data_IF_342836633391
#
_entry.id   IF_342836633391
#
_cell.length_a   1.000
_cell.length_b   1.000
_cell.length_c   1.000
_cell.angle_alpha   90.00
_cell.angle_beta   90.00
_cell.angle_gamma   90.00
#
_symmetry.space_group_name_H-M   'P 1'
#
loop_
_entity.id
_entity.type
_entity.pdbx_description
1 polymer ?
#
# COMPACT_ATOMS: atom_id res chain seq x y z
N UNK A 1 35.94 -14.30 10.00
CA UNK A 1 35.86 -13.31 9.18
C UNK A 1 37.01 -13.11 8.25
N UNK A 2 36.65 -12.89 6.80
CA UNK A 2 37.51 -12.80 5.93
C UNK A 2 37.59 -11.30 5.53
N UNK A 3 38.78 -10.90 5.21
CA UNK A 3 38.80 -9.22 4.79
C UNK A 3 37.58 -8.58 3.59
N UNK A 4 36.85 -9.16 3.09
CA UNK A 4 35.90 -8.86 2.21
C UNK A 4 34.38 -9.23 2.77
N UNK A 5 34.59 -9.63 3.92
CA UNK A 5 33.12 -9.75 4.65
C UNK A 5 33.56 -8.14 5.77
N UNK A 6 33.99 -7.93 6.10
CA UNK A 6 34.91 -7.08 6.60
C UNK A 6 34.48 -5.40 5.57
N UNK A 7 34.73 -5.04 4.63
CA UNK A 7 34.38 -4.38 3.49
C UNK A 7 32.75 -4.41 2.88
N UNK A 8 32.51 -5.42 3.26
CA UNK A 8 30.77 -5.11 3.11
C UNK A 8 29.96 -4.54 3.92
N UNK A 9 30.62 -4.81 5.42
CA UNK A 9 29.75 -4.00 6.54
C UNK A 9 29.65 -2.57 6.36
N UNK A 10 31.37 -2.57 5.84
CA UNK A 10 31.87 -0.67 6.15
C UNK A 10 31.03 0.09 5.16
N UNK A 11 30.31 -0.57 3.87
CA UNK A 11 29.75 0.33 3.20
C UNK A 11 28.49 0.64 3.66
N UNK A 12 27.75 0.27 4.55
CA UNK A 12 26.59 0.35 5.21
C UNK A 12 26.74 1.71 6.03
N UNK A 13 27.52 2.36 6.58
CA UNK A 13 27.96 3.55 7.28
C UNK A 13 27.65 4.79 6.87
N UNK A 14 27.84 5.08 5.15
CA UNK A 14 27.84 6.24 5.00
C UNK A 14 26.94 6.22 4.39
N UNK A 15 25.45 6.16 3.95
CA UNK A 15 24.49 6.63 3.19
C UNK A 15 23.20 7.35 4.22
N UNK A 16 23.94 8.79 4.31
CA UNK A 16 22.75 9.95 4.93
C UNK A 16 21.30 10.13 4.07
N UNK A 17 20.04 9.53 4.57
CA UNK A 17 19.00 9.94 3.95
C UNK A 17 18.82 11.10 4.44
N UNK A 18 18.62 12.30 2.98
CA UNK A 18 18.33 13.29 3.30
C UNK A 18 16.95 13.46 3.17
N UNK A 19 15.74 13.91 3.95
CA UNK A 19 14.31 13.55 3.51
C UNK A 19 14.38 15.02 2.98
N UNK A 20 13.89 15.59 1.94
CA UNK A 20 13.81 16.79 1.55
C UNK A 20 12.37 17.33 1.06
N UNK A 21 11.18 17.93 1.78
CA UNK A 21 10.27 18.71 1.35
C UNK A 21 10.44 19.44 1.14
N UNK A 22 9.64 19.66 -0.57
CA UNK A 22 9.40 20.91 -1.30
C UNK A 22 8.06 20.62 -2.05
N UNK A 23 7.28 21.69 -1.74
CA UNK A 23 5.92 21.85 -2.43
C UNK A 23 4.77 20.77 -1.77
N UNK A 24 5.25 20.46 -0.83
CA UNK A 24 4.21 19.00 -0.48
C UNK A 24 4.46 17.79 -1.00
N UNK A 25 5.68 17.28 -1.62
CA UNK A 25 6.01 16.35 -1.62
C UNK A 25 7.11 15.83 -1.07
N UNK A 26 7.11 14.92 -0.27
CA UNK A 26 8.62 14.00 -0.04
C UNK A 26 9.22 13.47 -0.26
N UNK A 27 10.18 13.78 -1.22
CA UNK A 27 11.28 13.63 -1.79
C UNK A 27 12.40 12.61 -0.92
N UNK A 28 12.50 11.45 -0.80
CA UNK A 28 13.33 10.70 -0.46
C UNK A 28 14.85 10.50 -1.35
N UNK A 29 15.95 11.17 -1.12
CA UNK A 29 16.99 10.80 -1.39
C UNK A 29 18.13 10.44 -0.63
N UNK A 30 19.07 9.44 -1.11
CA UNK A 30 20.06 8.40 -0.30
C UNK A 30 21.74 9.30 -1.37
N UNK A 31 22.03 10.20 -0.90
CA UNK A 31 23.40 10.49 -0.64
C UNK A 31 24.36 9.11 -0.37
N UNK A 32 24.55 8.83 -1.64
CA UNK A 32 26.26 7.89 -1.55
C UNK A 32 27.32 8.85 -1.92
N UNK A 33 28.64 8.32 -1.89
CA UNK A 33 29.98 8.99 -2.98
C UNK A 33 29.61 8.66 -4.23
N UNK A 34 29.56 9.51 -5.23
CA UNK A 34 29.55 9.77 -6.72
C UNK A 34 29.79 7.91 -7.24
N UNK A 35 28.75 8.05 -7.79
CA UNK A 35 29.00 7.10 -9.30
C UNK A 35 27.91 6.56 -9.65
N UNK A 36 27.23 6.91 -11.08
CA UNK A 36 26.87 7.14 -11.74
C UNK A 36 25.09 8.01 -11.44
N UNK A 37 24.83 9.09 -13.11
CA UNK A 37 23.12 9.38 -12.24
C UNK A 37 22.28 8.36 -11.64
N UNK A 38 22.03 8.00 -10.79
CA UNK A 38 20.54 7.56 -10.18
C UNK A 38 19.42 8.14 -11.11
N UNK A 39 19.63 7.59 -12.98
CA UNK A 39 18.33 7.60 -13.01
C UNK A 39 16.86 7.29 -12.32
N UNK A 40 16.23 8.08 -12.06
CA UNK A 40 14.98 8.12 -11.30
C UNK A 40 14.19 7.29 -11.75
N UNK A 41 14.00 5.70 -10.70
CA UNK A 41 13.32 5.17 -11.13
C UNK A 41 12.13 4.91 -11.27
N UNK A 42 11.45 5.58 -11.27
CA UNK A 42 10.19 5.94 -11.94
C UNK A 42 10.03 6.46 -13.56
N UNK A 43 11.02 7.07 -14.20
CA UNK A 43 11.32 7.07 -15.00
C UNK A 43 12.54 6.12 -16.16
N UNK A 44 12.61 4.97 -15.70
CA UNK A 44 13.23 4.14 -16.60
C UNK A 44 12.24 3.47 -16.42
N UNK A 45 11.98 2.85 -18.01
CA UNK A 45 11.19 1.79 -18.91
C UNK A 45 11.34 0.05 -18.58
N UNK A 46 12.41 0.04 -18.29
CA UNK A 46 12.86 -1.30 -17.47
C UNK A 46 12.93 -1.78 -16.44
N UNK A 47 12.24 -0.62 -14.82
CA UNK A 47 11.76 -0.81 -13.50
C UNK A 47 10.53 -1.75 -13.49
N UNK A 48 10.27 -1.74 -12.70
CA UNK A 48 8.82 -2.47 -11.92
C UNK A 48 8.39 -1.24 -11.56
N UNK A 49 7.17 -1.05 -12.33
CA UNK A 49 6.54 0.20 -11.99
C UNK A 49 4.98 -0.03 -11.86
N UNK A 50 4.40 0.47 -10.33
CA UNK A 50 3.15 0.05 -10.04
C UNK A 50 2.32 1.44 -9.49
N UNK A 51 0.81 1.51 -9.20
CA UNK A 51 0.64 2.40 -8.59
C UNK A 51 -0.34 1.87 -7.78
N UNK A 52 -0.30 1.97 -6.14
CA UNK A 52 -1.18 2.08 -5.45
C UNK A 52 -2.82 3.21 -5.22
N UNK A 53 -3.72 3.08 -5.12
CA UNK A 53 -4.91 3.50 -5.04
C UNK A 53 -5.78 2.57 -3.68
N UNK A 54 -6.58 3.59 -2.55
CA UNK A 54 -6.84 3.11 -1.58
C UNK A 54 -7.78 3.54 -1.26
N UNK A 55 -8.90 2.81 -0.19
CA UNK A 55 -10.05 3.68 0.26
C UNK A 55 -10.65 3.91 -0.66
N UNK A 56 -11.11 3.82 -1.84
CA UNK A 56 -12.41 4.80 -2.60
C UNK A 56 -13.53 4.58 -2.13
N UNK A 57 -14.11 3.63 -1.36
CA UNK A 57 -15.39 4.05 -0.30
C UNK A 57 -16.40 4.37 -1.79
N UNK A 58 -16.79 3.72 -2.48
CA UNK A 58 -17.72 3.42 -3.45
C UNK A 58 -19.36 3.15 -3.18
N UNK A 59 -19.64 4.38 -3.04
CA UNK A 59 -21.41 4.13 -2.50
C UNK A 59 -21.26 5.02 -0.54
N UNK A 60 -20.15 6.02 -0.31
CA UNK A 60 -20.25 6.80 0.79
C UNK A 60 -21.46 8.06 0.27
N UNK A 61 -22.13 8.61 1.34
CA UNK A 61 -22.90 9.29 1.42
C UNK A 61 -22.85 10.86 2.31
N UNK A 62 -21.72 10.69 2.51
CA UNK A 62 -21.73 12.26 3.91
C UNK A 62 -21.35 13.20 3.58
N UNK A 63 -21.05 14.18 4.17
CA UNK A 63 -20.94 15.36 4.20
C UNK A 63 -18.98 15.82 3.54
N UNK A 64 -18.50 14.79 4.03
CA UNK A 64 -16.73 14.83 3.79
C UNK A 64 -16.66 14.23 2.41
N UNK A 65 -16.86 13.72 1.27
CA UNK A 65 -17.36 13.85 0.35
C UNK A 65 -18.32 13.50 -0.37
N UNK A 66 -19.63 14.32 -0.72
CA UNK A 66 -20.65 13.86 -1.51
C UNK A 66 -20.78 12.78 -2.66
N UNK A 67 -19.35 12.58 -3.74
CA UNK A 67 -19.04 12.86 -5.09
C UNK A 67 -17.68 12.08 -5.12
N UNK A 68 -17.59 10.47 -4.16
CA UNK A 68 -16.18 9.83 -4.16
C UNK A 68 -16.40 8.71 -5.39
N UNK A 69 -17.76 9.20 -6.15
CA UNK A 69 -17.57 8.35 -7.84
C UNK A 69 -16.65 8.99 -8.34
N UNK A 70 -16.75 10.43 -8.31
CA UNK A 70 -16.05 11.64 -8.98
C UNK A 70 -14.59 11.14 -8.93
N UNK A 71 -14.18 11.54 -7.49
CA UNK A 71 -12.93 11.51 -6.77
C UNK A 71 -12.28 10.34 -7.39
N UNK A 72 -12.64 8.83 -7.38
CA UNK A 72 -12.03 8.13 -7.68
C UNK A 72 -11.99 8.11 -8.96
N UNK A 73 -13.12 8.12 -10.49
CA UNK A 73 -13.17 8.43 -11.77
C UNK A 73 -11.83 9.72 -12.02
N UNK A 74 -11.46 10.57 -10.98
CA UNK A 74 -10.59 11.34 -10.93
C UNK A 74 -8.90 10.99 -10.56
N UNK A 75 -8.75 9.86 -9.89
CA UNK A 75 -7.72 9.31 -9.44
C UNK A 75 -7.60 7.68 -10.97
N UNK A 76 -8.41 7.69 -11.63
CA UNK A 76 -8.54 6.70 -12.76
C UNK A 76 -7.97 7.53 -13.66
N UNK A 77 -8.61 8.44 -13.91
CA UNK A 77 -7.87 9.50 -15.03
C UNK A 77 -6.45 10.01 -15.13
N UNK A 78 -5.90 10.04 -13.85
CA UNK A 78 -4.87 10.36 -13.41
C UNK A 78 -3.97 9.74 -13.42
N UNK A 79 -4.18 8.29 -13.12
CA UNK A 79 -3.30 6.84 -13.61
C UNK A 79 -3.27 6.83 -14.77
N UNK A 80 -4.25 7.08 -15.43
CA UNK A 80 -4.13 6.76 -17.62
C UNK A 80 -3.16 8.02 -17.97
N UNK A 81 -3.00 9.03 -17.33
CA UNK A 81 -2.44 10.21 -17.55
C UNK A 81 -0.83 10.49 -17.52
N UNK A 82 -0.41 8.86 -16.51
CA UNK A 82 0.82 8.92 -15.96
C UNK A 82 1.58 8.74 -17.53
N UNK A 83 2.97 9.19 -17.59
CA UNK A 83 3.95 8.77 -18.71
C UNK A 83 3.99 7.67 -18.99
N UNK A 84 3.46 6.95 -18.23
CA UNK A 84 4.08 5.03 -18.27
C UNK A 84 3.03 4.45 -18.02
N UNK A 85 2.85 3.10 -19.19
CA UNK A 85 2.17 2.01 -18.36
C UNK A 85 2.60 1.52 -17.05
N UNK A 86 1.58 1.28 -15.80
CA UNK A 86 1.59 1.05 -14.94
C UNK A 86 2.09 -0.72 -15.06
N UNK A 87 2.48 -1.54 -14.45
CA UNK A 87 2.84 -2.79 -14.43
C UNK A 87 1.52 -3.65 -13.81
N UNK A 88 1.21 -3.03 -12.67
CA UNK A 88 -0.13 -3.12 -12.28
C UNK A 88 -1.02 -1.70 -11.38
N UNK A 89 -2.24 -2.05 -11.20
CA UNK A 89 -2.52 -1.10 -10.29
C UNK A 89 -3.27 -2.02 -8.92
N UNK A 90 -2.71 -1.49 -8.44
CA UNK A 90 -3.53 -2.15 -6.18
C UNK A 90 -3.88 -0.99 -5.76
N UNK A 91 -5.62 -1.56 -5.38
CA UNK A 91 -6.22 -1.02 -4.51
C UNK A 91 -5.96 -1.86 -3.05
N UNK A 92 -5.74 -1.04 -1.87
CA UNK A 92 -5.27 -1.63 -0.91
C UNK A 92 -6.75 -1.62 -0.06
N UNK A 93 -7.91 -1.60 -0.54
CA UNK A 93 -8.96 -1.67 0.24
C UNK A 93 -9.96 -1.11 0.81
N UNK A 94 -10.94 -0.85 1.44
CA UNK A 94 -11.74 -0.15 1.37
C UNK A 94 -12.51 0.68 0.33
N UNK A 95 -12.90 -0.68 -0.57
CA UNK A 95 -13.06 -0.34 -2.23
C UNK A 95 -14.46 -0.08 -2.42
N UNK A 96 -15.58 -0.30 -1.33
CA UNK A 96 -16.80 -0.04 -1.26
C UNK A 96 -16.89 0.69 0.29
N UNK A 97 -18.12 1.18 0.31
CA UNK A 97 -18.64 1.48 1.77
C UNK A 97 -19.51 0.34 2.37
N UNK A 98 -20.45 -0.32 1.86
CA UNK A 98 -21.12 -1.27 2.29
C UNK A 98 -21.42 -2.46 2.21
N UNK A 99 -20.09 -2.94 1.29
CA UNK A 99 -19.98 -4.17 1.19
C UNK A 99 -20.98 -4.91 0.02
N UNK A 100 -22.33 -4.02 -0.45
CA UNK A 100 -23.40 -4.36 -1.31
C UNK A 100 -22.60 -4.93 -2.35
N UNK A 101 -23.74 -6.00 -3.14
CA UNK A 101 -22.60 -6.26 -4.74
C UNK A 101 -22.84 -5.14 -6.29
N UNK A 102 -23.93 -4.85 -5.74
CA UNK A 102 -23.94 -2.96 -6.92
C UNK A 102 -22.72 -2.45 -6.39
N UNK A 103 -22.27 -2.34 -5.29
CA UNK A 103 -21.01 -1.16 -4.97
C UNK A 103 -19.61 -2.34 -5.68
N UNK A 104 -19.65 -3.13 -5.35
CA UNK A 104 -18.47 -3.95 -6.36
C UNK A 104 -18.44 -4.47 -7.81
N UNK A 105 -19.74 -4.17 -8.38
CA UNK A 105 -19.72 -4.38 -9.66
C UNK A 105 -19.47 -2.83 -10.06
N UNK A 106 -19.80 -1.86 -9.51
CA UNK A 106 -19.46 -0.45 -9.87
C UNK A 106 -17.69 0.01 -9.72
N UNK A 107 -17.38 -0.40 -8.50
CA UNK A 107 -15.88 -0.30 -8.97
C UNK A 107 -14.89 -1.57 -9.78
N UNK A 108 -15.41 -2.47 -9.99
CA UNK A 108 -14.77 -3.47 -10.86
C UNK A 108 -15.31 -2.87 -12.22
N UNK A 109 -16.32 -1.99 -12.86
CA UNK A 109 -16.64 -0.96 -13.48
C UNK A 109 -15.56 0.06 -13.71
N UNK A 110 -15.22 0.57 -12.94
CA UNK A 110 -14.24 1.73 -12.93
C UNK A 110 -13.09 1.38 -13.15
N UNK A 111 -12.56 0.52 -11.81
CA UNK A 111 -11.01 -0.44 -12.65
C UNK A 111 -11.17 -0.90 -13.46
N UNK A 112 -11.77 -1.33 -14.60
CA UNK A 112 -11.66 -1.96 -15.69
C UNK A 112 -11.22 -0.71 -16.68
N UNK A 113 -11.63 0.11 -16.29
CA UNK A 113 -10.99 1.38 -17.21
C UNK A 113 -9.36 2.01 -16.75
N UNK A 114 -8.62 1.46 -16.03
CA UNK A 114 -7.55 1.76 -15.95
C UNK A 114 -6.46 1.16 -17.07
N UNK A 115 -5.50 2.17 -17.42
CA UNK A 115 -4.67 1.57 -18.48
C UNK A 115 -3.29 1.03 -18.03
N UNK A 116 -3.34 -0.03 -17.53
CA UNK A 116 -2.48 -0.94 -17.04
C UNK A 116 -2.54 -2.61 -17.46
N UNK A 117 -1.57 -3.73 -17.03
CA UNK A 117 -1.49 -5.05 -17.61
C UNK A 117 -2.86 -5.68 -16.67
N UNK A 118 -2.90 -5.14 -15.56
CA UNK A 118 -3.34 -6.08 -14.32
C UNK A 118 -3.65 -5.23 -12.81
N UNK A 119 -5.15 -5.59 -12.85
CA UNK A 119 -5.63 -4.60 -11.37
C UNK A 119 -5.96 -5.24 -10.14
N UNK A 120 -5.33 -5.67 -9.24
CA UNK A 120 -5.21 -6.49 -8.03
C UNK A 120 -5.72 -5.51 -7.00
N UNK A 121 -6.06 -6.28 -5.92
CA UNK A 121 -7.00 -6.16 -4.53
C UNK A 121 -6.78 -6.47 -3.51
N UNK A 122 -6.60 -6.32 -2.39
CA UNK A 122 -6.86 -6.67 -0.39
C UNK A 122 -8.28 -6.33 -0.46
N UNK A 123 -9.31 -6.80 0.25
CA UNK A 123 -10.55 -5.95 1.03
C UNK A 123 -10.12 -5.02 2.26
N UNK A 124 -11.12 -4.10 2.40
CA UNK A 124 -10.77 -3.59 3.55
C UNK A 124 -12.27 -3.71 4.59
N UNK A 125 -11.81 -3.61 5.86
CA UNK A 125 -13.22 -3.56 6.67
C UNK A 125 -14.42 -3.30 5.98
N UNK A 126 -14.50 -2.04 4.94
CA UNK A 126 -16.13 -1.73 4.86
C UNK A 126 -15.82 -3.20 3.46
N UNK A 127 -15.18 -3.56 2.77
CA UNK A 127 -15.27 -4.68 1.88
C UNK A 127 -15.68 -6.29 2.84
N UNK A 128 -16.42 -5.88 3.61
CA UNK A 128 -16.61 -7.06 4.77
C UNK A 128 -17.43 -6.85 5.52
N UNK A 129 -18.13 -6.32 5.51
CA UNK A 129 -19.22 -5.37 6.93
C UNK A 129 -20.35 -6.63 7.80
N UNK A 130 -20.79 -7.03 6.55
CA UNK A 130 -21.75 -8.67 7.02
C UNK A 130 -21.43 -9.42 6.80
N UNK A 131 -20.37 -10.47 5.94
CA UNK A 131 -20.65 -11.49 5.44
C UNK A 131 -19.16 -11.68 5.34
N UNK A 132 -18.22 -11.63 5.93
CA UNK A 132 -16.51 -11.81 6.38
C UNK A 132 -16.60 -12.13 5.10
N UNK A 133 -16.41 -11.00 4.18
CA UNK A 133 -16.22 -10.70 2.58
C UNK A 133 -16.40 -11.70 1.47
N UNK A 134 -17.09 -12.46 1.74
CA UNK A 134 -17.88 -13.46 0.70
C UNK A 134 -18.30 -12.67 -0.37
N UNK A 135 -18.90 -11.76 -0.37
CA UNK A 135 -19.20 -11.05 -1.45
C UNK A 135 -18.29 -10.03 -2.30
N UNK A 136 -16.92 -9.87 -1.32
CA UNK A 136 -15.49 -9.43 -1.83
C UNK A 136 -14.81 -10.42 -2.57
N UNK A 137 -14.85 -11.58 -2.01
CA UNK A 137 -14.08 -12.59 -2.81
C UNK A 137 -14.79 -13.18 -4.07
N UNK A 138 -16.24 -13.27 -4.04
CA UNK A 138 -16.71 -13.45 -5.12
C UNK A 138 -16.29 -12.34 -6.75
N UNK A 139 -16.31 -11.54 -5.86
CA UNK A 139 -15.92 -9.92 -6.71
C UNK A 139 -14.57 -9.90 -7.59
N UNK A 140 -13.51 -10.64 -6.33
CA UNK A 140 -12.28 -10.12 -6.77
C UNK A 140 -11.53 -11.00 -6.42
N UNK A 141 -11.83 -12.14 -5.18
CA UNK A 141 -11.23 -13.35 -5.15
C UNK A 141 -10.67 -14.36 -6.11
N UNK A 142 -10.77 -14.69 -7.46
CA UNK A 142 -10.58 -15.54 -8.39
C UNK A 142 -9.00 -15.39 -8.55
N UNK A 143 -8.18 -16.78 -8.17
CA UNK A 143 -6.86 -17.17 -8.14
C UNK A 143 -5.84 -16.95 -7.10
N UNK A 144 -6.88 -16.59 -5.56
CA UNK A 144 -6.66 -16.61 -3.98
C UNK A 144 -6.82 -17.18 -3.58
N UNK A 145 -5.91 -17.73 -2.37
CA UNK A 145 -6.23 -18.96 -1.37
C UNK A 145 -6.72 -18.57 -0.61
N UNK A 146 -6.95 -19.15 0.66
CA UNK A 146 -8.15 -19.15 1.97
C UNK A 146 -9.35 -18.41 2.15
N UNK A 147 -8.82 -17.12 2.55
CA UNK A 147 -9.68 -15.87 2.64
C UNK A 147 -9.67 -14.86 1.56
N UNK A 148 -9.31 -15.02 0.87
CA UNK A 148 -8.40 -13.64 0.02
C UNK A 148 -7.33 -13.71 -0.68
N UNK A 149 -6.31 -14.21 0.40
CA UNK A 149 -4.92 -13.87 0.06
C UNK A 149 -3.86 -14.24 -1.14
N UNK A 150 -2.68 -13.64 -1.45
CA UNK A 150 -2.13 -14.72 -2.54
C UNK A 150 -0.38 -13.61 -2.28
N UNK A 151 0.18 -14.38 -3.29
CA UNK A 151 1.04 -13.79 -3.47
C UNK A 151 1.76 -14.25 -5.34
N UNK A 152 3.05 -13.43 -5.57
CA UNK A 152 2.91 -13.34 -6.97
C UNK A 152 4.68 -12.75 -7.00
N UNK A 153 5.13 -13.20 -7.84
CA UNK A 153 6.49 -12.38 -8.61
C UNK A 153 6.10 -11.70 -10.04
N UNK A 154 7.13 -10.44 -9.73
CA UNK A 154 6.74 -9.57 -10.59
C UNK A 154 8.65 -9.04 -10.66
N UNK A 155 9.26 -8.42 -12.05
CA UNK A 155 10.37 -8.47 -12.59
C UNK A 155 11.54 -8.46 -11.23
N UNK A 156 11.56 -8.97 -10.37
CA UNK A 156 12.44 -9.38 -9.29
C UNK A 156 11.56 -9.23 -8.03
N UNK A 157 10.72 -8.78 -7.84
CA UNK A 157 10.00 -8.52 -6.73
C UNK A 157 9.11 -9.66 -6.29
N UNK A 158 9.15 -10.15 -4.64
CA UNK A 158 7.84 -10.74 -4.11
C UNK A 158 6.85 -9.90 -3.79
N UNK A 159 5.80 -10.28 -3.88
CA UNK A 159 4.60 -9.59 -3.85
C UNK A 159 3.59 -10.35 -2.69
N UNK A 160 3.28 -9.84 -1.19
CA UNK A 160 2.49 -10.47 -0.81
C UNK A 160 1.64 -9.88 -0.20
N UNK A 161 -0.08 -10.23 -0.79
CA UNK A 161 -1.28 -9.68 -0.43
C UNK A 161 -2.12 -10.09 0.51
N UNK A 162 -2.15 -9.57 1.66
CA UNK A 162 -2.63 -9.98 2.59
C UNK A 162 -4.24 -9.39 3.19
N UNK A 163 -4.58 -10.42 3.86
CA UNK A 163 -6.20 -10.00 4.15
C UNK A 163 -5.73 -10.08 5.68
N UNK A 164 -6.42 -8.66 6.39
CA UNK A 164 -6.69 -8.23 7.91
C UNK A 164 -7.47 -8.12 8.40
N UNK A 165 -8.57 -7.97 7.74
CA UNK A 165 -10.22 -7.76 7.75
C UNK A 165 -11.53 -7.88 8.46
N UNK A 166 -11.07 -9.57 8.04
CA UNK A 166 -12.36 -10.37 8.50
C UNK A 166 -13.27 -10.39 9.54
N UNK A 167 -12.22 -10.38 10.42
CA UNK A 167 -12.91 -10.81 11.93
C UNK A 167 -11.87 -9.52 12.65
N UNK A 168 -12.91 -8.45 12.44
CA UNK A 168 -12.40 -7.65 13.58
C UNK A 168 -13.04 -7.26 14.72
N UNK A 169 -12.30 -7.21 15.60
CA UNK A 169 -13.47 -6.83 16.93
C UNK A 169 -12.91 -5.33 17.06
N UNK A 170 -11.36 -5.24 16.81
CA UNK A 170 -11.18 -3.67 17.01
C UNK A 170 -9.81 -3.35 16.07
N UNK A 171 -8.57 -4.35 15.90
CA UNK A 171 -7.30 -4.47 15.21
C UNK A 171 -7.98 -5.27 14.22
N UNK A 172 -6.94 -4.82 13.16
CA UNK A 172 -7.03 -5.98 11.87
C UNK A 172 -6.10 -7.24 12.78
N UNK A 173 -6.03 -8.74 11.38
CA UNK A 173 -5.85 -9.93 12.66
C UNK A 173 -5.43 -10.64 10.87
N UNK A 174 -4.57 -11.46 10.75
CA UNK A 174 -4.22 -12.16 9.90
C UNK A 174 -5.02 -13.40 9.95
N UNK A 175 -4.34 -14.62 11.34
CA UNK A 175 -5.04 -15.74 12.00
C UNK A 175 -4.07 -16.12 11.28
N UNK A 176 -3.98 -17.09 11.60
CA UNK A 176 -2.92 -18.78 12.23
C UNK A 176 -2.66 -19.67 10.79
N UNK A 177 -3.64 -19.31 10.04
CA UNK A 177 -4.02 -20.02 8.22
C UNK A 177 -2.97 -19.22 7.54
N UNK A 178 -3.21 -17.81 7.82
CA UNK A 178 -2.66 -16.76 6.69
C UNK A 178 -0.79 -16.69 7.38
N UNK A 179 -1.01 -16.39 8.18
CA UNK A 179 0.63 -16.66 8.48
C UNK A 179 1.33 -17.54 8.40
N UNK A 180 0.75 -18.96 8.44
CA UNK A 180 1.10 -20.28 7.96
C UNK A 180 1.47 -20.29 6.45
N UNK A 181 0.78 -19.40 5.61
CA UNK A 181 0.73 -19.35 4.56
C UNK A 181 1.84 -18.33 4.08
N UNK A 182 2.13 -17.29 4.79
CA UNK A 182 3.25 -16.41 4.38
C UNK A 182 4.66 -16.67 4.67
N UNK A 183 4.34 -17.98 6.04
CA UNK A 183 5.78 -18.82 6.54
C UNK A 183 6.20 -19.73 5.02
N UNK A 184 5.56 -20.35 4.92
CA UNK A 184 5.95 -21.31 3.54
C UNK A 184 6.05 -20.38 2.27
N UNK A 185 5.41 -19.80 2.20
CA UNK A 185 5.58 -19.00 0.70
C UNK A 185 7.18 -18.06 0.30
N UNK A 186 7.40 -17.64 1.58
CA UNK A 186 8.83 -17.21 1.76
C UNK A 186 9.79 -17.91 1.80
N UNK A 187 9.62 -19.26 2.33
CA UNK A 187 10.66 -20.00 2.87
C UNK A 187 11.88 -20.08 1.70
N UNK A 188 11.54 -20.57 0.73
CA UNK A 188 12.60 -20.64 -0.09
C UNK A 188 13.13 -19.64 -0.82
N UNK A 189 12.90 -18.68 -0.88
CA UNK A 189 13.49 -17.45 -1.32
C UNK A 189 14.48 -16.88 -0.40
N UNK A 190 15.55 -16.39 -1.66
CA UNK A 190 16.71 -15.58 -1.19
C UNK A 190 16.27 -14.69 -0.53
N UNK A 191 17.54 -14.26 0.55
CA UNK A 191 17.28 -13.25 1.52
C UNK A 191 17.44 -11.81 0.96
N UNK A 192 18.20 -11.90 -0.43
CA UNK A 192 18.34 -10.70 -0.89
C UNK A 192 17.04 -10.59 -2.00
N UNK A 193 16.03 -11.40 -1.78
CA UNK A 193 15.00 -11.08 -3.34
C UNK A 193 14.13 -9.79 -2.41
N UNK A 194 13.75 -8.67 -2.33
CA UNK A 194 12.60 -7.52 -2.28
C UNK A 194 11.33 -8.22 -2.10
N UNK A 195 10.70 -8.32 -0.91
CA UNK A 195 9.41 -8.60 -0.18
C UNK A 195 8.69 -7.16 -0.67
N UNK A 196 7.73 -6.92 -0.88
CA UNK A 196 6.67 -5.80 -1.12
C UNK A 196 4.93 -6.92 -0.52
N UNK A 197 5.02 -5.89 0.78
CA UNK A 197 3.39 -6.85 1.27
C UNK A 197 2.08 -5.63 1.21
N UNK A 198 1.22 -5.86 0.26
CA UNK A 198 0.31 -5.27 1.08
C UNK A 198 -0.78 -5.63 2.21
N UNK A 199 -1.38 -4.81 2.55
CA UNK A 199 -3.02 -5.37 3.32
C UNK A 199 -3.50 -4.02 3.59
N UNK A 200 -4.76 -4.03 4.09
CA UNK A 200 -5.46 -3.14 4.51
C UNK A 200 -5.07 -1.90 5.52
N UNK A 201 -5.12 -2.92 7.06
CA UNK A 201 -5.13 -2.44 7.81
C UNK A 201 -3.17 -2.06 8.54
N UNK A 202 -2.53 -1.37 8.94
CA UNK A 202 -1.14 -1.44 9.05
C UNK A 202 -1.03 -2.35 9.58
N UNK A 203 0.60 -3.28 9.33
CA UNK A 203 0.98 -4.42 10.07
C UNK A 203 2.06 -3.82 10.85
N UNK A 204 2.22 -2.48 11.55
CA UNK A 204 2.42 -1.99 13.02
C UNK A 204 1.30 -1.27 13.82
N UNK A 205 1.41 -1.08 14.72
CA UNK A 205 0.73 -0.31 16.25
C UNK A 205 0.78 1.05 15.66
N UNK A 206 -0.05 1.94 14.35
CA UNK A 206 -0.21 3.30 14.40
C UNK A 206 -0.75 3.90 15.17
N UNK A 207 -2.06 3.92 15.31
CA UNK A 207 -2.85 3.85 16.68
C UNK A 207 -4.01 3.33 17.40
N UNK A 208 -3.45 2.00 17.83
CA UNK A 208 -4.14 1.04 18.43
C UNK A 208 -6.15 1.50 19.14
N UNK A 209 -5.80 2.49 19.59
CA UNK A 209 -6.98 2.80 19.71
C UNK A 209 -8.23 3.42 18.84
N UNK A 210 -7.95 3.90 17.88
CA UNK A 210 -8.71 4.23 16.85
C UNK A 210 -9.03 2.49 15.51
N UNK A 211 -7.95 1.20 16.07
CA UNK A 211 -8.08 -0.13 15.22
C UNK A 211 -6.78 0.28 14.28
N UNK A 212 -6.02 1.30 14.33
CA UNK A 212 -5.05 1.58 13.66
C UNK A 212 -3.65 0.55 13.72
N UNK A 213 -3.76 -0.68 13.56
CA UNK A 213 -2.58 -2.04 13.33
C UNK A 213 -3.12 -2.95 13.35
N UNK A 214 -2.49 -4.07 13.31
CA UNK A 214 -2.74 -5.55 13.31
C UNK A 214 -2.07 -6.13 14.66
N UNK A 215 -2.58 -7.29 15.23
CA UNK A 215 -2.44 -7.66 16.75
C UNK A 215 -1.23 -9.02 16.16
N UNK A 216 -1.32 -9.55 15.19
CA UNK A 216 -0.62 -10.78 15.23
C UNK A 216 0.63 -9.73 13.82
N UNK A 217 0.47 -8.94 13.63
CA UNK A 217 1.40 -8.33 12.54
C UNK A 217 3.16 -8.65 12.90
N UNK A 218 3.44 -9.14 14.55
CA UNK A 218 4.64 -9.18 14.92
C UNK A 218 5.34 -10.46 14.42
N UNK A 219 4.55 -11.32 14.37
CA UNK A 219 4.74 -12.96 13.86
C UNK A 219 4.72 -13.13 12.38
N UNK A 220 3.66 -11.89 11.60
CA UNK A 220 3.78 -12.26 10.20
C UNK A 220 5.35 -11.99 9.52
N UNK A 221 6.10 -10.53 10.39
CA UNK A 221 7.14 -9.49 10.20
C UNK A 221 8.34 -10.77 10.73
N UNK A 222 8.15 -11.64 11.58
CA UNK A 222 9.22 -12.59 12.05
C UNK A 222 9.73 -12.92 10.85
N UNK A 223 9.15 -13.63 10.23
CA UNK A 223 9.05 -14.35 8.82
C UNK A 223 9.70 -13.25 7.55
N UNK A 224 9.43 -12.42 7.89
CA UNK A 224 10.54 -11.40 6.65
C UNK A 224 11.56 -10.90 7.25
N UNK A 225 11.75 -10.87 8.59
CA UNK A 225 12.98 -9.69 8.94
C UNK A 225 14.57 -10.89 8.35
N UNK A 226 14.77 -11.43 7.21
CA UNK A 226 15.80 -12.02 6.71
C UNK A 226 16.21 -11.79 5.73
N UNK A 227 14.73 -10.92 5.23
CA UNK A 227 14.98 -10.14 4.02
C UNK A 227 15.68 -8.76 4.38
N UNK A 228 16.68 -8.38 2.75
CA UNK A 228 17.20 -7.71 2.70
C UNK A 228 16.56 -6.03 2.55
N UNK A 229 15.27 -6.27 2.06
CA UNK A 229 14.83 -4.94 2.28
C UNK A 229 12.80 -5.69 2.31
N UNK A 230 12.49 -4.86 3.32
CA UNK A 230 10.62 -5.17 3.25
C UNK A 230 10.14 -4.15 3.13
N UNK A 231 8.67 -3.93 1.76
CA UNK A 231 8.23 -2.60 1.86
C UNK A 231 6.77 -2.90 2.26
N UNK A 232 6.13 -2.76 3.37
CA UNK A 232 4.45 -2.63 3.71
C UNK A 232 4.03 -1.33 3.04
N UNK A 233 3.04 -1.48 2.45
CA UNK A 233 2.20 -1.18 1.58
C UNK A 233 0.80 -1.09 1.87
N UNK A 234 -0.06 -0.09 2.93
CA UNK A 234 -1.75 -0.04 3.70
C UNK A 234 -2.38 1.06 3.09
N UNK A 235 -3.71 1.17 3.32
CA UNK A 235 -4.95 2.45 3.30
C UNK A 235 -5.10 2.31 4.92
N UNK A 236 -6.44 2.01 5.10
CA UNK A 236 -6.88 2.77 6.30
C UNK A 236 -7.24 3.98 6.82
N UNK A 237 -6.28 4.25 6.87
CA UNK A 237 -5.73 5.18 8.07
C UNK A 237 -6.01 6.79 7.04
N UNK A 238 -6.18 6.68 5.83
CA UNK A 238 -6.43 7.87 4.58
C UNK A 238 -5.63 8.95 5.10
N UNK A 239 -3.97 9.01 5.34
CA UNK A 239 -3.00 9.55 5.46
C UNK A 239 -1.45 9.02 5.05
N UNK A 240 -0.89 10.27 4.48
CA UNK A 240 0.33 9.59 4.06
C UNK A 240 1.22 9.47 5.46
N UNK A 241 1.81 8.38 5.90
CA UNK A 241 2.88 8.05 6.51
C UNK A 241 3.53 7.22 6.46
N UNK A 242 4.57 7.69 6.88
CA UNK A 242 6.44 6.61 6.54
C UNK A 242 7.01 6.50 7.86
N UNK A 243 7.71 5.14 7.87
CA UNK A 243 7.61 4.44 9.04
C UNK A 243 9.14 3.32 8.64
N UNK A 244 10.03 3.39 9.12
CA UNK A 244 11.49 2.40 9.12
C UNK A 244 11.65 1.26 10.50
N UNK A 245 11.48 0.20 10.61
CA UNK A 245 12.31 -0.55 11.93
C UNK A 245 12.92 -1.92 11.28
N UNK A 246 14.42 -1.15 11.23
CA UNK A 246 15.29 -2.44 10.58
C UNK A 246 15.29 -2.41 9.06
N UNK A 247 14.92 -3.33 7.93
CA UNK A 247 14.74 -3.46 6.85
C UNK A 247 13.26 -3.48 6.77
N UNK A 248 12.53 -3.13 7.45
CA UNK A 248 11.09 -3.07 7.16
C UNK A 248 10.80 -1.66 6.75
N UNK A 249 10.29 -1.25 6.03
CA UNK A 249 9.40 0.45 5.81
C UNK A 249 7.64 -0.15 5.88
N UNK A 250 6.83 1.03 6.55
CA UNK A 250 5.68 0.92 5.99
C UNK A 250 5.50 2.36 5.77
N UNK A 251 4.28 1.97 4.71
CA UNK A 251 4.00 3.64 4.22
C UNK A 251 2.19 3.70 3.84
N UNK A 252 1.73 4.13 5.06
CA UNK A 252 0.18 4.40 4.51
C UNK A 252 0.11 5.30 3.63
N UNK A 253 -1.05 4.95 2.37
CA UNK A 253 -1.22 5.51 1.37
C UNK A 253 -2.58 7.01 2.11
N UNK A 254 -2.65 7.34 0.62
CA UNK A 254 -3.74 8.74 1.24
C UNK A 254 -5.54 8.10 0.64
N UNK A 255 -5.96 8.01 0.92
CA UNK A 255 -7.61 8.10 0.27
C UNK A 255 -7.81 8.40 -0.98
N UNK A 256 -9.11 8.34 -1.62
CA UNK A 256 -9.57 8.91 -2.49
C UNK A 256 -10.55 8.97 -2.82
N UNK A 257 -11.05 8.77 -1.44
CA UNK A 257 -12.57 8.93 -0.70
C UNK A 257 -12.48 10.59 -0.31
N UNK A 258 -11.74 10.45 1.08
CA UNK A 258 -12.39 11.61 2.20
C UNK A 258 -11.00 11.51 3.38
N UNK A 259 -10.58 12.44 3.72
CA UNK A 259 -9.85 12.68 4.62
C UNK A 259 -10.58 12.23 6.30
N UNK A 260 -9.25 11.49 6.60
CA UNK A 260 -9.47 11.02 8.28
C UNK A 260 -8.36 12.16 8.95
N UNK A 261 -9.20 12.11 10.43
CA UNK A 261 -8.19 13.45 11.43
C UNK A 261 -6.90 12.40 12.08
N UNK A 262 -6.00 13.26 12.33
CA UNK A 262 -4.63 12.71 13.00
C UNK A 262 -5.00 12.04 13.86
N UNK A 263 -4.48 10.77 14.20
CA UNK A 263 -4.32 10.36 15.94
C UNK A 263 -4.45 11.17 17.14
N UNK A 264 -5.19 10.86 17.72
CA UNK A 264 -6.13 11.52 19.19
C UNK A 264 -6.56 12.73 18.41
N UNK A 265 -6.70 13.52 17.45
CA UNK A 265 -7.14 14.46 17.10
C UNK A 265 -9.10 14.19 16.68
N UNK A 266 -9.48 14.02 18.20
CA UNK A 266 -11.41 13.39 18.19
C UNK A 266 -11.65 12.32 18.88
N UNK A 267 -12.53 11.66 19.19
CA UNK A 267 -12.66 10.50 20.25
C UNK A 267 -12.84 9.45 19.19
N UNK A 268 -12.94 10.03 17.68
CA UNK A 268 -12.46 8.62 16.62
C UNK A 268 -12.29 8.93 15.37
N UNK A 269 -11.91 8.14 14.50
CA UNK A 269 -11.62 8.06 13.30
C UNK A 269 -12.92 8.58 12.09
N UNK A 270 -13.71 9.90 12.61
CA UNK A 270 -14.59 9.72 11.55
C UNK A 270 -13.97 11.20 10.38
N UNK A 271 -15.15 11.05 9.41
CA UNK A 271 -14.66 11.48 8.27
C UNK A 271 -14.50 13.09 8.36
N UNK A 272 -13.60 13.84 7.77
CA UNK A 272 -13.24 15.26 7.60
C UNK A 272 -14.21 16.04 6.77
N UNK A 273 -14.73 16.67 6.69
CA UNK A 273 -15.08 18.10 6.16
C UNK A 273 -14.61 18.87 5.66
N UNK A 274 -13.95 19.14 4.55
CA UNK A 274 -12.49 20.42 4.61
C UNK A 274 -13.56 21.38 4.18
N UNK A 275 -12.43 22.91 3.91
CA UNK A 275 -13.19 23.67 3.31
C UNK A 275 -13.48 23.85 1.71
N UNK A 276 -14.31 24.61 1.49
CA UNK A 276 -15.03 24.00 -0.41
C UNK A 276 -13.53 24.37 -1.28
N UNK A 277 -13.24 23.25 -1.82
CA UNK A 277 -12.21 23.32 -3.00
C UNK A 277 -10.91 22.96 -2.41
N UNK A 278 -10.77 22.69 -1.55
CA UNK A 278 -9.87 21.65 -0.39
C UNK A 278 -9.87 19.77 -0.25
N UNK A 279 -11.05 19.86 -0.65
CA UNK A 279 -11.02 18.32 -1.24
C UNK A 279 -10.15 17.36 -1.78
N UNK A 280 -9.56 17.84 -2.91
CA UNK A 280 -8.23 17.06 -4.17
C UNK A 280 -7.09 17.31 -2.90
N UNK A 281 -6.99 18.43 -2.60
CA UNK A 281 -5.34 18.69 -1.79
C UNK A 281 -5.19 17.28 -0.68
N UNK A 282 -6.25 16.47 -0.74
CA UNK A 282 -6.10 15.17 0.62
C UNK A 282 -6.43 14.31 -0.13
N UNK A 283 -6.63 14.39 -0.89
CA UNK A 283 -6.74 12.94 -2.01
C UNK A 283 -5.35 12.53 -3.12
N UNK A 284 -4.95 11.42 -2.97
CA UNK A 284 -4.09 11.17 -4.04
C UNK A 284 -3.91 9.21 -4.48
N UNK A 285 -3.09 9.35 -5.36
CA UNK A 285 -2.35 8.22 -5.58
C UNK A 285 -1.32 7.98 -5.37
N UNK A 286 -0.83 7.09 -5.61
CA UNK A 286 1.08 6.67 -5.41
C UNK A 286 1.38 6.05 -6.37
N UNK A 287 2.36 6.54 -7.00
CA UNK A 287 3.62 5.86 -7.92
C UNK A 287 4.63 5.36 -6.89
N UNK A 288 5.04 3.76 -7.62
CA UNK A 288 5.86 3.04 -7.13
C UNK A 288 6.79 2.58 -8.04
N UNK A 289 7.87 2.42 -7.92
CA UNK A 289 9.32 1.56 -8.75
C UNK A 289 10.16 0.81 -8.41
N UNK A 290 10.47 -0.27 -8.85
CA UNK A 290 11.75 -0.82 -8.47
C UNK A 290 12.09 -0.80 -9.10
N UNK A 291 13.81 -0.50 -9.13
CA UNK A 291 15.14 -1.13 -9.51
C UNK A 291 15.92 -2.01 -9.40
N UNK A 292 16.29 -2.96 -9.95
CA UNK A 292 17.45 -4.60 -9.62
C UNK A 292 18.28 -3.48 -8.91
N UNK A 293 19.32 -3.61 -7.77
CA UNK A 293 20.27 -3.23 -7.50
C UNK A 293 20.37 -1.77 -6.51
N UNK A 294 18.93 -1.45 -6.61
CA UNK A 294 18.53 -0.76 -5.89
C UNK A 294 18.60 -1.10 -4.14
N UNK A 295 18.95 -0.55 -3.08
CA UNK A 295 18.35 -0.92 -1.37
C UNK A 295 17.09 -0.64 -1.61
N UNK A 296 16.27 -0.67 -2.21
CA UNK A 296 14.57 -0.76 -1.44
C UNK A 296 13.69 0.29 -2.77
N UNK A 297 12.30 0.26 -2.51
CA UNK A 297 11.09 0.92 -3.86
C UNK A 297 11.41 2.72 -3.76
N UNK A 298 11.14 3.09 -4.44
CA UNK A 298 11.14 4.80 -4.86
C UNK A 298 10.01 5.12 -5.24
N UNK A 299 8.95 5.69 -3.91
CA UNK A 299 7.64 5.45 -3.63
C UNK A 299 7.46 7.29 -4.12
N UNK A 300 6.76 7.75 -4.88
CA UNK A 300 5.93 9.15 -4.72
C UNK A 300 4.62 9.56 -4.52
N UNK A 301 3.91 10.13 -3.79
CA UNK A 301 3.18 10.08 -3.89
C UNK A 301 2.58 11.78 -4.42
N UNK A 302 1.47 11.12 -4.97
CA UNK A 302 0.77 12.64 -5.91
C UNK A 302 -0.71 12.70 -5.59
N UNK A 303 -1.21 14.15 -5.27
CA UNK A 303 -2.27 14.63 -4.92
C UNK A 303 -3.44 14.56 -6.52
N UNK A 304 -4.47 14.23 -5.83
CA UNK A 304 -5.58 14.57 -7.03
C UNK A 304 -6.02 15.55 -7.77
N UNK A 305 -4.96 16.64 -8.52
CA UNK A 305 -5.10 17.58 -8.78
C UNK A 305 -5.86 18.25 -9.92
#
# INVERSE_FOLDING_TARGET
MTRRQLLRHTAWFGAAVVLTVAGGEVISHISGPAEAAVTDPLADPHALRFVQVSDSHIGFKGTANTAVEQSFEHAVSQVNALPFRPDFVMHTGDLTHLSTPAQFDQVKQMMSRLNTSQTLTVPGEHDSVDDAGQKYRAAFGAGTAGDGWYSFDMKGVHFLALVNTLSLEKLGHLGAEQLDFIRKDVAKLSSDTPIVVFSHIPLFAMYPAWGWGTDDAVQALSYLRRFSSVTCLNGHVHQLFTKTEGNVTFHSATTTAYPLPKPGQGPAPTPVTLPAGKLADALGIREVAYRPGTPGLAVKDVKLA
#
